data_IF_798890708794
#
_entry.id   IF_798890708794
#
_cell.length_a   1.000
_cell.length_b   1.000
_cell.length_c   1.000
_cell.angle_alpha   90.00
_cell.angle_beta   90.00
_cell.angle_gamma   90.00
#
_symmetry.space_group_name_H-M   'P 1'
#
loop_
_entity.id
_entity.type
_entity.pdbx_description
1 polymer ?
#
# COMPACT_ATOMS: atom_id res chain seq x y z
N UNK A 1 40.13 -18.81 44.66
CA UNK A 1 39.32 -17.65 43.20
C UNK A 1 39.47 -18.97 42.63
N UNK A 2 37.65 -19.46 42.54
CA UNK A 2 37.20 -19.80 41.23
C UNK A 2 35.87 -20.43 41.12
N UNK A 3 35.13 -20.83 42.04
CA UNK A 3 33.70 -21.32 41.91
C UNK A 3 32.64 -19.93 41.16
N UNK A 4 32.76 -18.78 42.75
CA UNK A 4 31.43 -17.46 42.47
C UNK A 4 31.75 -16.55 41.41
N UNK A 5 33.18 -16.99 40.40
CA UNK A 5 33.91 -16.02 39.27
C UNK A 5 33.07 -17.08 38.36
N UNK A 6 33.45 -18.51 37.79
CA UNK A 6 32.82 -19.16 37.01
C UNK A 6 30.91 -19.14 37.08
N UNK A 7 30.80 -19.46 38.11
CA UNK A 7 29.14 -18.96 37.95
C UNK A 7 28.64 -17.78 37.57
N UNK A 8 29.21 -16.36 38.21
CA UNK A 8 29.34 -15.39 37.13
C UNK A 8 29.01 -15.19 35.65
N UNK A 9 30.32 -15.60 35.33
CA UNK A 9 30.69 -15.91 33.98
C UNK A 9 29.21 -16.88 33.21
N UNK A 10 29.16 -17.79 33.79
CA UNK A 10 28.12 -19.16 32.94
C UNK A 10 26.73 -17.98 33.27
N UNK A 11 26.48 -17.73 34.21
CA UNK A 11 24.97 -16.65 34.35
C UNK A 11 25.13 -15.50 33.63
N UNK A 12 26.45 -14.86 33.05
CA UNK A 12 26.46 -14.04 32.08
C UNK A 12 26.03 -14.59 30.79
N UNK A 13 26.78 -15.55 30.03
CA UNK A 13 26.71 -15.90 29.13
C UNK A 13 25.49 -16.23 28.97
N UNK A 14 24.45 -16.84 29.81
CA UNK A 14 23.36 -17.60 29.80
C UNK A 14 22.27 -16.29 29.05
N UNK A 15 22.61 -15.27 30.09
CA UNK A 15 21.53 -14.67 29.66
C UNK A 15 21.45 -14.12 28.47
N UNK A 16 23.18 -13.42 27.58
CA UNK A 16 23.47 -12.80 26.72
C UNK A 16 22.86 -14.12 25.79
N UNK A 17 23.03 -14.99 25.72
CA UNK A 17 22.55 -16.02 24.69
C UNK A 17 21.17 -16.01 24.23
N UNK A 18 20.11 -15.86 25.73
CA UNK A 18 18.91 -15.90 25.84
C UNK A 18 18.12 -14.39 25.05
N UNK A 19 19.26 -13.15 25.82
CA UNK A 19 18.85 -11.75 24.64
C UNK A 19 19.11 -11.95 23.16
N UNK A 20 20.20 -12.79 22.34
CA UNK A 20 20.27 -12.67 21.41
C UNK A 20 19.26 -13.37 20.74
N UNK A 21 18.65 -14.60 21.73
CA UNK A 21 17.46 -15.30 20.71
C UNK A 21 16.15 -14.44 20.78
N UNK A 22 16.21 -13.89 21.58
CA UNK A 22 14.98 -13.02 21.75
C UNK A 22 15.38 -12.07 20.85
N UNK A 23 15.97 -11.14 20.76
CA UNK A 23 16.24 -10.38 19.61
C UNK A 23 16.45 -10.67 17.75
N UNK A 24 16.72 -12.00 17.85
CA UNK A 24 16.42 -12.87 16.28
C UNK A 24 15.29 -13.56 16.11
N UNK A 25 14.55 -14.04 17.28
CA UNK A 25 12.87 -13.80 16.96
C UNK A 25 12.29 -13.22 17.11
N UNK A 26 12.12 -12.12 17.27
CA UNK A 26 11.74 -10.89 16.92
C UNK A 26 12.50 -10.44 15.57
N UNK A 27 13.61 -10.13 15.06
CA UNK A 27 13.49 -9.96 13.48
C UNK A 27 12.80 -11.33 12.30
N UNK A 28 12.72 -12.26 12.86
CA UNK A 28 12.10 -13.47 12.08
C UNK A 28 10.39 -12.73 12.12
N UNK A 29 10.05 -12.71 13.49
CA UNK A 29 8.61 -12.11 13.54
C UNK A 29 7.94 -11.13 12.52
N UNK A 30 9.18 -10.01 12.73
CA UNK A 30 9.12 -8.38 12.33
C UNK A 30 8.67 -8.77 10.48
N UNK A 31 10.08 -9.88 9.85
CA UNK A 31 9.93 -10.03 8.64
C UNK A 31 9.23 -10.93 7.84
N UNK A 32 8.17 -11.61 8.82
CA UNK A 32 7.13 -12.77 8.70
C UNK A 32 5.84 -12.04 8.58
N UNK A 33 5.43 -11.20 9.43
CA UNK A 33 4.51 -10.80 9.48
C UNK A 33 4.00 -9.57 8.16
N UNK A 34 3.04 -10.14 6.98
CA UNK A 34 2.45 -8.96 6.08
C UNK A 34 2.20 -8.21 7.06
N UNK A 35 2.12 -6.81 5.93
CA UNK A 35 2.01 -5.67 6.26
C UNK A 35 0.33 -5.37 6.31
N UNK A 36 0.06 -5.09 7.38
CA UNK A 36 -1.42 -4.29 7.21
C UNK A 36 -2.05 -4.27 6.05
N UNK A 37 -1.17 -2.85 5.16
CA UNK A 37 -1.67 -2.35 4.15
C UNK A 37 -2.60 -3.61 3.60
N UNK A 38 -1.25 -4.35 2.71
CA UNK A 38 -1.67 -5.31 1.92
C UNK A 38 -2.19 -6.01 2.02
N UNK A 39 -2.78 -6.58 3.35
CA UNK A 39 -4.35 -6.93 3.59
C UNK A 39 -5.27 -6.38 3.24
N UNK A 40 -5.74 -5.10 3.78
CA UNK A 40 -6.71 -4.30 4.00
C UNK A 40 -6.67 -3.87 1.84
N UNK A 41 -5.90 -3.80 1.68
CA UNK A 41 -5.55 -2.98 0.06
C UNK A 41 -4.82 -3.71 -0.69
N UNK A 42 -5.62 -5.25 -1.07
CA UNK A 42 -4.49 -5.55 -2.19
C UNK A 42 -3.99 -4.02 -3.28
N UNK A 43 -2.64 -4.77 -3.30
CA UNK A 43 -2.18 -3.84 -4.32
C UNK A 43 -2.87 -3.78 -5.91
N UNK A 44 -3.14 -5.40 -6.44
CA UNK A 44 -3.37 -5.74 -7.27
C UNK A 44 -5.17 -5.99 -7.49
N UNK A 45 -5.72 -5.93 -7.98
CA UNK A 45 -7.19 -5.61 -8.15
C UNK A 45 -7.39 -7.11 -8.84
N UNK A 46 -7.89 -8.30 -8.17
CA UNK A 46 -8.44 -9.42 -8.95
C UNK A 46 -9.30 -8.87 -10.63
N UNK A 47 -8.95 -10.11 -10.95
CA UNK A 47 -9.77 -9.96 -12.73
C UNK A 47 -11.14 -9.76 -12.29
N UNK A 48 -12.29 -10.65 -11.64
CA UNK A 48 -13.44 -10.08 -11.38
C UNK A 48 -13.55 -8.27 -10.78
N UNK A 49 -12.20 -8.31 -10.03
CA UNK A 49 -12.95 -6.90 -9.55
C UNK A 49 -12.27 -5.89 -10.58
N UNK A 50 -12.02 -6.08 -11.69
CA UNK A 50 -11.04 -5.24 -12.56
C UNK A 50 -12.54 -5.23 -13.18
N UNK A 51 -12.70 -6.52 -13.71
CA UNK A 51 -14.20 -6.61 -15.05
C UNK A 51 -15.28 -5.74 -14.33
N UNK A 52 -15.95 -5.64 -12.66
CA UNK A 52 -16.55 -4.68 -12.86
C UNK A 52 -16.38 -3.23 -12.60
N UNK A 53 -14.67 -2.85 -12.24
CA UNK A 53 -14.92 -1.61 -12.16
C UNK A 53 -14.60 -1.09 -13.43
N UNK A 54 -14.34 -1.80 -14.78
CA UNK A 54 -14.67 -1.43 -15.92
C UNK A 54 -15.94 -0.89 -16.35
N UNK A 55 -17.14 -1.98 -16.03
CA UNK A 55 -18.41 -1.35 -15.94
C UNK A 55 -18.35 -0.42 -15.27
N UNK A 56 -18.17 0.04 -14.16
CA UNK A 56 -18.75 1.41 -13.19
C UNK A 56 -18.16 2.28 -13.97
N UNK A 57 -17.21 2.10 -14.37
CA UNK A 57 -15.83 3.34 -15.51
C UNK A 57 -16.78 3.55 -16.69
N UNK A 58 -16.99 2.79 -17.48
CA UNK A 58 -17.92 2.69 -18.39
C UNK A 58 -19.35 3.41 -18.50
N UNK A 59 -19.82 3.10 -17.43
CA UNK A 59 -21.12 3.29 -17.10
C UNK A 59 -21.47 5.59 -16.93
N UNK A 60 -20.41 5.20 -15.52
CA UNK A 60 -20.41 6.79 -14.90
C UNK A 60 -19.26 7.66 -15.10
N UNK A 61 -17.63 7.41 -16.12
CA UNK A 61 -16.75 8.26 -15.71
C UNK A 61 -16.49 8.71 -17.52
N UNK A 62 -16.61 7.81 -18.43
CA UNK A 62 -16.23 7.57 -19.81
C UNK A 62 -16.88 8.95 -20.41
N UNK A 63 -18.67 8.87 -20.01
CA UNK A 63 -19.35 9.85 -20.51
C UNK A 63 -18.69 11.76 -20.49
N UNK A 64 -17.91 11.99 -19.38
CA UNK A 64 -17.49 13.10 -19.22
C UNK A 64 -15.90 13.79 -19.44
N UNK A 65 -15.21 12.19 -18.88
CA UNK A 65 -13.52 12.22 -19.22
C UNK A 65 -13.42 12.18 -20.57
N UNK A 66 -14.21 11.45 -21.51
CA UNK A 66 -14.09 10.75 -22.16
C UNK A 66 -12.74 9.65 -22.51
N UNK A 67 -12.41 8.98 -23.35
CA UNK A 67 -11.66 7.84 -23.79
C UNK A 67 -10.23 7.84 -23.76
N UNK A 68 -9.40 6.92 -24.06
CA UNK A 68 -8.21 6.43 -24.85
C UNK A 68 -7.59 7.33 -25.16
N UNK A 69 -7.89 8.18 -26.23
CA UNK A 69 -7.53 8.72 -27.52
C UNK A 69 -8.11 10.05 -27.29
N UNK A 70 -7.27 11.03 -27.96
CA UNK A 70 -6.88 12.16 -27.88
C UNK A 70 -7.12 12.78 -26.70
N UNK A 71 -7.39 14.66 -26.77
CA UNK A 71 -7.05 15.43 -25.48
C UNK A 71 -5.69 15.95 -25.32
N UNK A 72 -5.74 16.86 -24.01
CA UNK A 72 -4.60 17.42 -23.87
C UNK A 72 -4.34 17.51 -22.22
N UNK A 73 -3.29 17.84 -21.33
CA UNK A 73 -3.46 18.29 -20.12
C UNK A 73 -4.05 19.36 -19.57
N UNK A 74 -4.63 19.82 -20.58
CA UNK A 74 -5.75 21.27 -20.28
C UNK A 74 -7.28 20.92 -20.55
N UNK A 75 -7.43 19.66 -20.72
CA UNK A 75 -8.80 19.43 -21.06
C UNK A 75 -9.46 19.29 -19.87
N UNK A 76 -10.88 19.71 -19.38
CA UNK A 76 -12.13 19.64 -18.56
C UNK A 76 -13.06 19.11 -18.70
N UNK A 77 -13.59 18.01 -18.01
CA UNK A 77 -12.69 17.31 -16.86
C UNK A 77 -11.48 16.78 -17.64
N UNK A 78 -10.86 16.53 -17.12
CA UNK A 78 -9.43 16.29 -17.45
C UNK A 78 -9.28 14.27 -18.25
N UNK A 79 -8.67 14.09 -19.32
CA UNK A 79 -8.71 13.04 -20.00
C UNK A 79 -8.24 11.82 -19.27
N UNK A 80 -8.84 10.76 -19.11
CA UNK A 80 -8.63 9.76 -18.30
C UNK A 80 -7.75 8.47 -19.36
N UNK A 81 -6.38 9.30 -19.70
CA UNK A 81 -5.47 8.64 -21.05
C UNK A 81 -3.82 9.05 -20.76
N UNK A 82 -3.29 8.52 -21.63
CA UNK A 82 -1.84 8.88 -21.29
C UNK A 82 -1.36 10.43 -21.60
N UNK A 83 -2.40 11.26 -22.34
CA UNK A 83 -1.78 12.75 -22.62
C UNK A 83 -2.67 13.23 -21.30
N UNK A 84 -3.77 13.29 -20.64
CA UNK A 84 -4.22 13.98 -19.52
C UNK A 84 -3.65 14.06 -18.12
N UNK A 85 -3.97 14.11 -17.08
CA UNK A 85 -3.61 14.69 -15.90
C UNK A 85 -3.79 13.64 -14.71
N UNK A 86 -4.84 12.59 -15.12
CA UNK A 86 -5.46 11.94 -14.02
C UNK A 86 -4.68 10.94 -13.23
N UNK A 87 -3.09 10.89 -13.44
CA UNK A 87 -2.31 9.79 -13.14
C UNK A 87 -1.69 10.55 -11.40
N UNK A 88 -1.41 12.09 -11.38
CA UNK A 88 -0.59 12.75 -10.56
C UNK A 88 -0.79 12.59 -9.10
N UNK A 89 -2.43 12.16 -8.91
CA UNK A 89 -2.32 11.88 -7.47
C UNK A 89 -2.61 10.23 -6.78
N UNK A 90 -2.08 10.47 -5.54
CA UNK A 90 -1.63 8.91 -5.26
C UNK A 90 -3.15 8.59 -4.70
N UNK A 91 -3.10 6.94 -4.90
CA UNK A 91 -5.09 6.42 -5.22
C UNK A 91 -5.74 6.82 -3.92
N UNK A 92 -5.44 6.63 -2.74
CA UNK A 92 -6.21 7.44 -1.63
C UNK A 92 -6.76 8.50 -1.93
N UNK A 93 -6.21 9.57 -2.66
CA UNK A 93 -6.82 10.68 -3.40
C UNK A 93 -7.89 10.34 -4.22
N UNK A 94 -7.41 10.01 -5.01
CA UNK A 94 -8.45 9.33 -6.55
C UNK A 94 -9.37 8.94 -5.56
N UNK A 95 -9.58 8.13 -4.73
CA UNK A 95 -10.32 7.13 -4.09
C UNK A 95 -11.39 8.44 -3.46
N UNK A 96 -11.23 9.26 -2.87
CA UNK A 96 -12.02 10.38 -2.13
C UNK A 96 -12.29 10.81 -3.02
N UNK A 97 -11.65 11.23 -4.03
CA UNK A 97 -12.26 12.32 -5.15
C UNK A 97 -13.94 11.48 -5.97
N UNK A 98 -13.60 10.11 -5.61
CA UNK A 98 -14.77 9.37 -6.72
C UNK A 98 -15.71 9.04 -5.68
N UNK A 99 -15.73 9.15 -4.34
CA UNK A 99 -16.54 8.85 -3.44
C UNK A 99 -17.09 10.41 -3.07
N UNK A 100 -16.41 11.44 -3.03
CA UNK A 100 -17.04 12.95 -2.35
C UNK A 100 -16.86 14.05 -3.59
N UNK A 101 -16.34 13.79 -4.75
CA UNK A 101 -16.37 14.37 -5.65
C UNK A 101 -15.22 15.33 -5.30
N UNK A 102 -14.75 16.68 -6.70
CA UNK A 102 -14.24 17.62 -6.21
C UNK A 102 -14.46 19.11 -6.38
N UNK A 103 -14.40 20.39 -6.10
CA UNK A 103 -14.82 21.25 -6.13
C UNK A 103 -14.78 21.53 -8.00
N UNK A 104 -13.60 20.56 -8.83
CA UNK A 104 -13.90 20.68 -10.31
C UNK A 104 -14.50 19.40 -10.20
N UNK A 105 -15.25 18.92 -10.20
CA UNK A 105 -16.61 18.03 -10.54
C UNK A 105 -17.27 18.37 -10.35
N UNK A 106 -18.08 19.73 -10.87
CA UNK A 106 -19.58 19.75 -10.91
C UNK A 106 -19.60 20.20 -12.59
#
# INVERSE_FOLDING_TARGET
MNERRVLLAALGILIFVCLAAIVFIAILFSASSPRLETLIFPRTPTLPALARGEKLYNDNCLVCHLGREGGTMMDYPPRHNANGHTWHHPDCELTYIILYGSNEMT
#
